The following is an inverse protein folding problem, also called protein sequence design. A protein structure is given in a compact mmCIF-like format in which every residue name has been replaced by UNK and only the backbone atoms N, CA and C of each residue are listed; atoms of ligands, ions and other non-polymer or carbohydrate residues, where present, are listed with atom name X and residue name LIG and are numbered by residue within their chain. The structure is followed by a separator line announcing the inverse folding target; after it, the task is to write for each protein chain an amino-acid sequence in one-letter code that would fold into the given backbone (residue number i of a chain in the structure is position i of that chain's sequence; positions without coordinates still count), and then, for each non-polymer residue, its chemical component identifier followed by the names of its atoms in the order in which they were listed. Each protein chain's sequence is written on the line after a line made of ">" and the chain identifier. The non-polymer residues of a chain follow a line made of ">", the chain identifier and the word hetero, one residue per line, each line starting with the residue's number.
data_IF_366739955934
#
_entry.id   IF_366739955934
#
_cell.length_a   1.000
_cell.length_b   1.000
_cell.length_c   1.000
_cell.angle_alpha   90.00
_cell.angle_beta   90.00
_cell.angle_gamma   90.00
#
_symmetry.space_group_name_H-M   'P 1'
#
loop_
_entity.id
_entity.type
_entity.pdbx_description
1 polymer ?
#
# COMPACT_ATOMS: atom_id res chain seq x y z
N UNK A 1 -18.61 -0.86 -16.84
CA UNK A 1 -18.67 -0.04 -15.15
C UNK A 1 -17.28 -0.17 -14.33
N UNK A 2 -16.26 0.41 -14.64
CA UNK A 2 -14.67 1.20 -13.86
C UNK A 2 -14.90 2.04 -13.40
N UNK A 3 -15.30 3.09 -13.29
CA UNK A 3 -15.08 4.52 -12.35
C UNK A 3 -16.10 4.71 -11.70
N UNK A 4 -16.91 3.75 -11.11
CA UNK A 4 -17.24 3.74 -9.67
C UNK A 4 -16.71 3.49 -8.45
N UNK A 5 -15.24 3.41 -8.61
CA UNK A 5 -14.53 2.49 -7.78
C UNK A 5 -13.18 3.51 -7.48
N UNK A 6 -13.09 4.80 -7.80
CA UNK A 6 -12.01 5.05 -8.15
C UNK A 6 -10.67 5.00 -8.77
N UNK A 7 -10.51 3.40 -9.38
CA UNK A 7 -9.37 3.17 -9.90
C UNK A 7 -9.43 3.62 -11.48
N UNK A 8 -8.13 4.17 -11.86
CA UNK A 8 -7.40 4.73 -13.08
C UNK A 8 -7.49 3.31 -13.71
N UNK A 9 -8.63 3.34 -14.78
CA UNK A 9 -8.94 2.77 -15.93
C UNK A 9 -7.21 2.43 -16.35
N UNK A 10 -6.51 0.68 -16.60
CA UNK A 10 -5.45 0.57 -17.08
C UNK A 10 -5.41 1.05 -18.36
N UNK A 11 -4.57 1.91 -18.50
CA UNK A 11 -4.74 2.57 -19.56
C UNK A 11 -3.04 1.83 -20.27
N UNK A 12 -3.14 1.34 -21.70
CA UNK A 12 -2.34 1.02 -22.18
C UNK A 12 -1.22 1.82 -22.48
N UNK A 13 0.25 1.50 -22.53
CA UNK A 13 1.35 2.85 -22.12
C UNK A 13 1.14 3.34 -24.06
N UNK A 14 1.07 4.42 -23.93
CA UNK A 14 0.82 4.83 -25.45
C UNK A 14 2.13 4.30 -26.28
N UNK A 15 2.16 4.08 -27.21
CA UNK A 15 3.38 3.23 -27.88
C UNK A 15 3.66 4.53 -28.61
N UNK A 16 4.59 4.55 -28.17
CA UNK A 16 5.51 5.69 -28.35
C UNK A 16 6.16 5.79 -29.80
N UNK A 17 5.76 6.85 -30.62
CA UNK A 17 6.08 6.73 -31.77
C UNK A 17 7.86 6.95 -32.01
N UNK A 18 8.50 5.46 -32.47
CA UNK A 18 9.68 5.30 -32.56
C UNK A 18 10.43 6.46 -33.36
N UNK A 19 11.51 7.02 -32.90
CA UNK A 19 11.94 8.45 -33.44
C UNK A 19 12.32 8.17 -34.91
N UNK A 20 12.09 8.97 -35.96
CA UNK A 20 12.59 8.75 -37.00
C UNK A 20 14.12 8.92 -37.15
N UNK A 21 13.88 6.94 -37.46
CA UNK A 21 15.23 5.94 -37.71
C UNK A 21 15.70 6.54 -38.98
N UNK A 22 16.86 7.47 -39.17
CA UNK A 22 18.37 7.45 -39.81
C UNK A 22 18.48 6.29 -40.38
N UNK A 23 17.89 5.56 -41.88
CA UNK A 23 17.98 4.24 -41.52
C UNK A 23 19.32 4.13 -42.96
N UNK A 24 20.50 4.02 -42.36
CA UNK A 24 21.56 3.24 -42.88
C UNK A 24 21.73 2.19 -42.68
N UNK A 25 21.28 0.91 -44.54
CA UNK A 25 21.06 -0.04 -44.55
C UNK A 25 20.74 -0.83 -43.81
N UNK A 26 20.52 -0.68 -42.44
CA UNK A 26 19.90 -1.69 -41.69
C UNK A 26 18.60 -2.50 -41.87
N UNK A 27 18.55 -3.92 -42.22
CA UNK A 27 16.95 -4.64 -42.69
C UNK A 27 16.23 -3.89 -41.53
N UNK A 28 15.43 -3.76 -41.36
CA UNK A 28 14.12 -3.44 -40.33
C UNK A 28 14.27 -5.00 -40.00
N UNK A 29 13.97 -5.60 -38.42
CA UNK A 29 13.83 -6.67 -37.83
C UNK A 29 12.50 -6.48 -37.93
N UNK A 30 11.62 -7.40 -39.36
CA UNK A 30 10.26 -7.57 -39.34
C UNK A 30 10.63 -9.17 -38.89
N UNK A 31 9.55 -9.57 -37.90
CA UNK A 31 9.33 -10.69 -37.60
C UNK A 31 8.81 -11.48 -38.80
N UNK A 32 10.06 -12.75 -38.97
CA UNK A 32 9.80 -13.79 -39.94
C UNK A 32 8.70 -14.71 -39.76
N UNK A 33 7.94 -15.28 -39.00
CA UNK A 33 7.21 -15.96 -38.71
C UNK A 33 5.41 -15.22 -37.84
N UNK A 34 4.29 -15.66 -37.98
CA UNK A 34 3.74 -15.51 -37.35
C UNK A 34 3.67 -15.66 -35.54
N UNK A 35 3.94 -16.51 -35.77
CA UNK A 35 4.17 -17.09 -34.40
C UNK A 35 5.60 -16.01 -33.42
N UNK A 36 6.70 -15.40 -34.59
CA UNK A 36 7.33 -14.24 -33.54
C UNK A 36 6.90 -13.01 -33.09
N UNK A 37 5.61 -12.88 -33.79
CA UNK A 37 5.03 -11.50 -33.60
C UNK A 37 3.88 -11.65 -32.07
N UNK A 38 3.25 -13.06 -32.10
CA UNK A 38 2.52 -13.29 -31.21
C UNK A 38 3.04 -13.46 -29.90
N UNK A 39 4.47 -14.25 -30.10
CA UNK A 39 5.72 -14.19 -29.02
C UNK A 39 5.87 -12.96 -28.05
N UNK A 40 6.11 -12.19 -28.95
CA UNK A 40 6.81 -10.73 -28.82
C UNK A 40 5.52 -10.01 -28.00
N UNK A 41 3.73 -10.21 -28.46
CA UNK A 41 2.62 -9.73 -27.33
C UNK A 41 2.32 -9.99 -26.08
N UNK A 42 2.32 -11.43 -26.39
CA UNK A 42 2.82 -12.42 -25.19
C UNK A 42 3.75 -11.74 -24.24
N UNK A 43 4.75 -11.91 -24.46
CA UNK A 43 6.06 -11.09 -23.73
C UNK A 43 5.55 -9.94 -22.86
N UNK A 44 4.72 -9.00 -23.57
CA UNK A 44 4.54 -7.45 -23.31
C UNK A 44 3.66 -7.73 -22.86
N UNK A 45 2.42 -7.95 -22.99
CA UNK A 45 1.69 -8.29 -21.78
C UNK A 45 1.98 -8.54 -20.40
N UNK A 46 2.63 -10.10 -20.49
CA UNK A 46 3.41 -10.60 -19.03
C UNK A 46 4.09 -9.79 -17.95
N UNK A 47 5.02 -8.56 -18.94
CA UNK A 47 5.90 -7.73 -18.71
C UNK A 47 4.92 -6.40 -17.83
N UNK A 48 3.72 -5.90 -18.67
CA UNK A 48 3.10 -5.12 -18.63
C UNK A 48 2.39 -5.10 -17.32
N UNK A 49 2.22 -6.46 -16.93
CA UNK A 49 1.14 -7.13 -16.10
C UNK A 49 1.71 -7.18 -14.72
N UNK A 50 3.47 -7.71 -15.04
CA UNK A 50 4.26 -7.51 -13.86
C UNK A 50 4.62 -6.16 -13.40
N UNK A 51 4.98 -5.28 -14.49
CA UNK A 51 5.26 -4.13 -13.86
C UNK A 51 4.25 -3.55 -13.36
N UNK A 52 3.16 -3.27 -13.43
CA UNK A 52 1.72 -3.00 -13.14
C UNK A 52 1.61 -3.52 -11.70
N UNK A 53 1.70 -4.77 -11.45
CA UNK A 53 1.95 -5.50 -10.31
C UNK A 53 2.33 -4.97 -8.96
N UNK A 54 4.09 -4.40 -9.60
CA UNK A 54 5.22 -4.36 -8.77
C UNK A 54 4.81 -2.37 -8.51
N UNK A 55 4.10 -1.71 -9.76
CA UNK A 55 4.10 -0.07 -9.42
C UNK A 55 2.87 0.02 -8.23
N UNK A 56 2.00 -1.01 -8.44
CA UNK A 56 0.41 -0.99 -7.40
C UNK A 56 0.50 -1.17 -5.97
N UNK A 57 1.67 -2.37 -5.58
CA UNK A 57 2.10 -3.19 -4.61
C UNK A 57 3.34 -2.71 -3.45
N UNK A 58 4.26 -1.90 -4.65
CA UNK A 58 5.11 -1.81 -4.05
C UNK A 58 5.27 -0.40 -4.28
N UNK A 59 4.40 0.14 -3.24
CA UNK A 59 3.94 1.60 -2.93
C UNK A 59 4.55 1.75 -1.57
N UNK A 60 5.23 2.99 -1.49
CA UNK A 60 6.28 3.38 -0.05
C UNK A 60 5.06 3.48 1.04
N UNK A 61 4.06 3.64 0.62
CA UNK A 61 2.61 3.46 1.35
C UNK A 61 2.05 2.78 2.31
N UNK A 62 2.29 1.40 1.27
CA UNK A 62 2.05 0.00 2.00
C UNK A 62 3.26 -0.40 2.66
N UNK A 63 4.76 -0.05 2.58
CA UNK A 63 5.41 -0.35 3.94
C UNK A 63 5.20 0.46 5.14
N UNK A 64 4.52 1.54 4.96
CA UNK A 64 4.13 2.27 6.16
C UNK A 64 3.17 1.74 7.16
N UNK A 65 2.06 1.33 6.63
CA UNK A 65 0.99 0.70 6.70
C UNK A 65 1.23 -0.66 7.37
N UNK A 66 2.55 -1.01 6.87
CA UNK A 66 3.00 -2.80 7.68
C UNK A 66 3.76 -2.53 8.80
N UNK A 67 4.91 -1.05 8.82
CA UNK A 67 5.06 -1.01 10.27
C UNK A 67 4.48 -0.53 11.14
N UNK A 68 3.01 0.50 10.79
CA UNK A 68 1.99 0.60 11.75
C UNK A 68 1.56 -0.22 12.39
N UNK A 69 1.22 -1.28 11.08
CA UNK A 69 0.45 -2.37 11.89
C UNK A 69 1.54 -3.53 13.03
N UNK A 70 3.23 -3.11 12.52
CA UNK A 70 3.72 -3.75 13.17
C UNK A 70 3.98 -3.38 14.84
N UNK A 71 3.77 -1.85 14.78
CA UNK A 71 4.22 -0.97 15.91
C UNK A 71 2.74 -1.54 17.09
N UNK A 72 1.79 -1.23 16.19
CA UNK A 72 0.63 -2.03 17.10
C UNK A 72 0.42 -3.24 17.79
N UNK A 73 0.87 -3.76 16.56
CA UNK A 73 1.18 -5.41 17.23
C UNK A 73 2.09 -5.77 18.50
N UNK A 74 3.45 -5.38 18.16
CA UNK A 74 4.97 -5.14 19.30
C UNK A 74 4.74 -4.76 19.86
N UNK A 75 4.11 -3.56 20.02
CA UNK A 75 4.23 -2.41 21.01
C UNK A 75 5.81 -1.79 21.12
N UNK A 76 6.65 -1.82 20.31
CA UNK A 76 7.92 -1.37 19.65
C UNK A 76 7.50 -0.03 18.97
N UNK A 77 8.23 1.24 19.11
CA UNK A 77 7.42 2.25 18.75
C UNK A 77 8.53 2.61 17.40
N UNK A 78 8.16 2.80 16.29
CA UNK A 78 9.53 3.12 15.04
C UNK A 78 8.95 4.60 15.31
N UNK A 79 10.61 4.78 14.42
CA UNK A 79 10.90 6.48 13.70
C UNK A 79 9.56 6.86 12.70
N UNK A 80 9.15 5.82 12.34
CA UNK A 80 7.82 6.19 11.61
C UNK A 80 6.42 7.02 12.20
N UNK A 81 6.44 7.04 13.51
CA UNK A 81 5.78 7.32 14.39
C UNK A 81 6.35 9.21 14.20
N UNK A 82 7.00 9.63 14.22
CA UNK A 82 7.84 11.29 14.41
C UNK A 82 7.25 11.83 13.06
N UNK A 83 6.78 11.26 11.89
CA UNK A 83 6.00 11.75 10.80
C UNK A 83 4.71 12.32 10.79
N UNK A 84 4.21 11.71 12.06
CA UNK A 84 2.70 11.96 12.27
C UNK A 84 2.76 12.90 13.48
N UNK A 85 2.70 14.11 13.38
CA UNK A 85 2.42 14.99 14.15
C UNK A 85 1.28 15.13 15.22
N UNK A 86 0.37 13.82 14.78
CA UNK A 86 -0.62 13.84 15.68
C UNK A 86 -0.90 12.38 16.30
N UNK A 87 0.43 11.66 16.74
CA UNK A 87 0.91 11.02 17.28
C UNK A 87 1.80 11.42 18.06
N UNK A 88 1.75 11.49 19.77
CA UNK A 88 2.93 11.61 20.66
C UNK A 88 4.01 10.17 21.05
N UNK A 89 4.49 9.84 20.29
CA UNK A 89 5.48 8.61 20.46
C UNK A 89 5.58 8.24 21.90
N UNK A 90 5.74 9.35 22.58
CA UNK A 90 5.78 8.72 24.34
C UNK A 90 4.31 8.54 24.60
N UNK A 91 3.57 9.10 24.72
CA UNK A 91 2.16 8.64 25.07
C UNK A 91 1.82 7.58 24.67
N UNK A 92 1.81 6.97 22.85
CA UNK A 92 1.72 5.60 22.56
C UNK A 92 2.23 4.82 22.92
N UNK A 93 3.85 4.69 23.46
CA UNK A 93 4.34 3.62 23.88
C UNK A 93 3.93 3.69 25.51
N UNK A 94 3.56 4.22 26.63
CA UNK A 94 2.72 3.85 27.44
C UNK A 94 1.49 3.43 27.42
N UNK A 95 0.96 3.59 26.09
CA UNK A 95 -0.73 3.19 25.69
C UNK A 95 -0.25 1.79 25.53
N UNK A 96 0.61 1.47 24.48
CA UNK A 96 0.65 0.35 23.81
C UNK A 96 1.06 -0.66 25.07
N UNK A 97 2.12 -0.30 25.85
CA UNK A 97 2.52 -1.01 26.69
C UNK A 97 1.44 -1.41 27.52
N UNK A 98 0.65 -0.25 27.91
CA UNK A 98 -0.54 -0.68 29.27
C UNK A 98 -1.55 -1.43 28.27
N UNK A 99 -2.09 -1.56 27.07
CA UNK A 99 -2.63 -2.23 26.34
C UNK A 99 -2.10 -3.83 26.45
N UNK A 100 -0.97 -3.90 25.85
CA UNK A 100 -0.38 -4.97 25.50
C UNK A 100 -0.23 -5.80 27.28
N UNK A 101 0.08 -5.39 28.52
CA UNK A 101 -0.22 -5.86 29.53
C UNK A 101 -1.40 -6.39 30.03
N UNK A 102 -2.67 -5.03 29.45
CA UNK A 102 -3.90 -5.48 29.75
C UNK A 102 -4.75 -6.72 28.75
N UNK A 103 -4.34 -7.07 27.28
CA UNK A 103 -4.67 -7.52 26.57
C UNK A 103 -3.82 -7.87 25.24
N UNK A 104 -3.91 -9.19 25.75
CA UNK A 104 -3.13 -9.95 24.79
C UNK A 104 -3.89 -10.09 23.12
N UNK A 105 -3.46 -9.17 21.97
CA UNK A 105 -3.77 -8.85 21.20
C UNK A 105 -2.78 -9.29 19.84
N UNK A 106 -3.73 -10.86 18.79
CA UNK A 106 -2.50 -10.95 18.10
C UNK A 106 -2.72 -10.71 16.75
N UNK A 107 -3.82 -9.41 16.53
CA UNK A 107 -4.87 -8.83 15.18
C UNK A 107 -5.59 -7.61 15.20
N UNK A 108 -5.00 -6.73 14.33
CA UNK A 108 -5.20 -5.42 14.47
C UNK A 108 -6.77 -5.20 14.21
N UNK A 109 -7.86 -6.19 14.08
CA UNK A 109 -9.44 -6.36 14.00
C UNK A 109 -10.00 -6.22 15.33
N UNK A 110 -8.98 -7.62 16.39
CA UNK A 110 -9.07 -7.55 17.39
C UNK A 110 -8.98 -6.12 18.41
N UNK A 111 -8.05 -5.44 18.10
CA UNK A 111 -7.65 -4.25 18.88
C UNK A 111 -8.98 -2.53 18.34
N UNK A 112 -9.67 -3.61 17.11
CA UNK A 112 -10.43 -2.72 16.58
C UNK A 112 -11.96 -2.72 17.46
N UNK A 113 -12.29 -4.39 17.71
CA UNK A 113 -13.71 -4.23 18.68
C UNK A 113 -13.07 -4.06 20.06
N UNK A 114 -12.04 -4.17 20.58
CA UNK A 114 -11.57 -3.64 21.78
C UNK A 114 -11.61 -2.27 22.30
N UNK A 115 -11.21 -1.39 21.49
CA UNK A 115 -11.31 0.12 21.57
C UNK A 115 -12.89 0.41 21.00
N UNK A 116 -13.24 -0.07 20.14
CA UNK A 116 -14.88 0.45 20.07
C UNK A 116 -15.79 -0.48 21.20
N UNK A 117 -15.14 -1.45 22.26
CA UNK A 117 -15.79 -2.26 23.55
C UNK A 117 -15.76 -1.24 24.68
N UNK A 118 -14.44 0.35 24.55
CA UNK A 118 -13.79 0.98 25.52
C UNK A 118 -15.14 2.23 25.69
N UNK A 119 -15.36 1.65 27.49
CA UNK A 119 -15.92 3.19 28.05
C UNK A 119 -15.35 4.55 27.62
N UNK A 120 -16.16 5.67 27.47
CA UNK A 120 -15.74 6.89 27.08
C UNK A 120 -14.42 7.63 27.86
N UNK A 121 -14.22 7.10 28.93
CA UNK A 121 -13.35 7.65 29.91
C UNK A 121 -11.55 6.45 29.40
N UNK A 122 -11.97 5.90 29.23
CA UNK A 122 -11.29 5.04 28.62
C UNK A 122 -10.72 4.55 27.04
N UNK A 123 -11.54 5.43 26.41
CA UNK A 123 -11.80 5.63 25.10
C UNK A 123 -10.37 7.07 25.16
N UNK A 124 -10.73 7.74 25.94
CA UNK A 124 -9.63 9.03 26.21
C UNK A 124 -8.11 8.32 26.85
N UNK A 125 -8.24 8.02 27.46
CA UNK A 125 -6.85 6.97 27.65
C UNK A 125 -6.22 6.18 26.90
N UNK A 126 -6.77 6.53 25.85
CA UNK A 126 -5.76 5.23 25.21
C UNK A 126 -6.39 6.23 23.44
N UNK A 127 -6.51 7.30 23.44
CA UNK A 127 -6.57 8.72 22.49
C UNK A 127 -5.17 8.47 21.10
N UNK A 128 -4.21 8.35 21.83
CA UNK A 128 -2.85 7.59 20.51
C UNK A 128 -3.33 6.65 20.29
N UNK A 129 -3.24 5.04 20.79
CA UNK A 129 -3.75 4.01 19.88
C UNK A 129 -4.81 4.21 19.04
N UNK A 130 -5.86 4.87 19.33
CA UNK A 130 -7.37 4.62 18.48
C UNK A 130 -6.88 5.73 17.43
N UNK A 131 -5.61 7.01 17.53
CA UNK A 131 -5.71 7.92 16.15
C UNK A 131 -4.84 6.82 15.12
N UNK A 132 -3.60 5.92 15.93
CA UNK A 132 -2.78 5.01 15.16
C UNK A 132 -4.00 4.08 13.87
N UNK A 133 -4.69 3.61 15.31
CA UNK A 133 -5.52 2.47 14.09
C UNK A 133 -6.68 3.39 13.02
N UNK A 134 -7.04 4.41 13.49
CA UNK A 134 -7.74 5.41 12.83
C UNK A 134 -7.14 5.51 11.63
N UNK A 135 -5.61 6.06 11.60
CA UNK A 135 -4.83 5.95 10.14
C UNK A 135 -4.50 4.70 9.86
N UNK A 136 -4.26 3.36 10.45
CA UNK A 136 -3.73 2.54 9.62
C UNK A 136 -5.10 2.35 8.92
N UNK A 137 -6.33 2.31 9.29
CA UNK A 137 -7.81 2.00 8.49
C UNK A 137 -8.18 2.78 7.28
N UNK A 138 -8.06 4.51 7.86
CA UNK A 138 -7.98 5.36 6.92
C UNK A 138 -6.99 4.99 5.31
N UNK A 139 -5.76 4.74 6.03
CA UNK A 139 -4.66 4.69 5.14
C UNK A 139 -4.63 2.96 4.20
N UNK A 140 -5.63 2.14 4.93
CA UNK A 140 -5.83 0.97 4.27
C UNK A 140 -6.83 1.10 3.56
N UNK A 141 -8.10 1.90 3.84
CA UNK A 141 -9.18 2.19 2.70
C UNK A 141 -8.12 3.02 1.96
N UNK A 142 -8.21 4.11 1.96
CA UNK A 142 -7.16 4.97 0.74
C UNK A 142 -6.48 3.85 0.07
N UNK A 143 -5.79 2.96 -0.11
CA UNK A 143 -4.92 1.62 -0.47
C UNK A 143 -5.84 1.19 -1.45
N UNK A 144 -7.01 0.72 -0.85
CA UNK A 144 -8.05 0.11 -1.31
C UNK A 144 -9.35 0.93 -2.43
N UNK A 145 -8.89 2.25 -2.35
CA UNK A 145 -9.74 3.10 -3.03
C UNK A 145 -8.52 3.72 -4.06
N UNK A 146 -7.67 3.10 -4.24
CA UNK A 146 -6.46 3.83 -5.39
C UNK A 146 -6.08 2.68 -5.99
#
# INVERSE_FOLDING_TARGET
>A
MVGALGFEEIKMPHQRRPPKRYSSGASQQSPKTAEECYRTGFYCLLYTVDVQFQIRFTQSDLDVLDKLEAILLTGDVDDTVEQYLELSSHTLKVQLDVSHFQYTCKSSDKVLRLLRGMTMEAERSFSALRRLQDMAQINSVSSKTQ
#
